data_IF_411152048655
#
_entry.id   IF_411152048655
#
_cell.length_a   1.000
_cell.length_b   1.000
_cell.length_c   1.000
_cell.angle_alpha   90.00
_cell.angle_beta   90.00
_cell.angle_gamma   90.00
#
_symmetry.space_group_name_H-M   'P 1'
#
loop_
_entity.id
_entity.type
_entity.pdbx_description
1 polymer ?
#
# COMPACT_ATOMS: atom_id res chain seq x y z
N UNK A 1 -0.87 -2.17 22.81
CA UNK A 1 -0.24 -2.79 21.45
C UNK A 1 -0.50 -1.58 20.04
N UNK A 2 0.35 -0.62 20.11
CA UNK A 2 0.68 0.55 18.84
C UNK A 2 0.45 -0.14 17.95
N UNK A 3 -0.55 -0.31 16.87
CA UNK A 3 -0.49 -0.56 15.34
C UNK A 3 0.45 -0.33 14.86
N UNK A 4 1.25 -1.75 14.76
CA UNK A 4 3.05 -1.03 13.79
C UNK A 4 2.71 -0.07 12.44
N UNK A 5 3.22 0.77 12.41
CA UNK A 5 2.79 2.31 11.36
C UNK A 5 2.89 1.44 10.23
N UNK A 6 2.53 1.22 8.79
CA UNK A 6 2.18 1.05 7.71
C UNK A 6 3.36 1.91 7.16
N UNK A 7 4.35 1.05 6.41
CA UNK A 7 5.34 2.36 5.66
C UNK A 7 4.74 2.65 4.46
N UNK A 8 5.40 3.84 4.16
CA UNK A 8 4.77 4.28 2.52
C UNK A 8 5.64 2.93 1.81
N UNK A 9 6.82 2.46 1.93
CA UNK A 9 7.39 1.03 1.12
C UNK A 9 6.19 -0.10 0.97
N UNK A 10 5.23 -0.34 2.40
CA UNK A 10 4.65 -1.59 2.78
C UNK A 10 3.33 -0.94 1.73
N UNK A 11 3.60 0.35 1.54
CA UNK A 11 2.10 0.92 0.58
C UNK A 11 2.61 0.79 -0.79
N UNK A 12 3.56 0.68 -1.42
CA UNK A 12 4.23 0.40 -3.10
C UNK A 12 4.00 -1.26 -3.06
N UNK A 13 4.29 -1.71 -2.03
CA UNK A 13 4.44 -3.32 -1.94
C UNK A 13 2.66 -3.71 -2.08
N UNK A 14 2.17 -3.45 -1.42
CA UNK A 14 0.12 -3.25 -0.98
C UNK A 14 -0.09 -3.55 -2.69
N UNK A 15 -0.26 -2.41 -3.52
CA UNK A 15 -0.48 -1.75 -4.33
C UNK A 15 0.48 -2.67 -5.50
N UNK A 16 1.51 -2.85 -5.65
CA UNK A 16 2.21 -3.76 -6.63
C UNK A 16 1.30 -5.48 -6.28
N UNK A 17 1.30 -6.12 -5.53
CA UNK A 17 0.89 -7.05 -5.27
C UNK A 17 -0.72 -7.07 -5.58
N UNK A 18 -1.18 -5.99 -5.38
CA UNK A 18 -2.89 -6.01 -5.77
C UNK A 18 -3.22 -6.44 -7.31
N UNK A 19 -2.06 -5.41 -8.15
CA UNK A 19 -2.32 -5.61 -9.20
C UNK A 19 -1.62 -6.84 -9.95
N UNK A 20 -1.19 -7.46 -8.98
CA UNK A 20 -0.87 -8.98 -9.79
C UNK A 20 -2.03 -10.29 -8.88
N UNK A 21 -2.48 -9.83 -8.09
CA UNK A 21 -3.53 -10.67 -7.14
C UNK A 21 -5.02 -10.66 -7.38
N UNK A 22 -5.29 -9.30 -7.36
CA UNK A 22 -6.24 -8.43 -7.89
C UNK A 22 -7.41 -8.83 -6.20
N UNK A 23 -7.04 -9.47 -4.90
CA UNK A 23 -7.48 -9.39 -4.04
C UNK A 23 -6.94 -8.76 -3.00
N UNK A 24 -7.61 -7.99 -2.01
CA UNK A 24 -7.52 -7.25 -0.95
C UNK A 24 -6.70 -8.59 0.25
N UNK A 25 -7.53 -9.54 0.44
CA UNK A 25 -7.42 -10.39 1.30
C UNK A 25 -6.06 -11.30 0.74
N UNK A 26 -5.86 -11.86 -0.15
CA UNK A 26 -4.78 -12.29 -0.61
C UNK A 26 -3.35 -11.43 -0.37
N UNK A 27 -3.33 -10.15 -1.20
CA UNK A 27 -2.05 -9.36 -0.37
C UNK A 27 -2.18 -9.37 0.82
N UNK A 28 -3.08 -8.95 1.65
CA UNK A 28 -2.69 -9.07 2.97
C UNK A 28 -2.48 -10.37 3.76
N UNK A 29 -2.64 -11.49 3.12
CA UNK A 29 -1.81 -12.97 3.91
C UNK A 29 -0.55 -12.68 2.92
N UNK A 30 -0.24 -12.59 2.23
CA UNK A 30 1.43 -12.38 1.72
C UNK A 30 1.80 -11.49 2.60
N UNK A 31 2.00 -10.15 3.01
CA UNK A 31 2.32 -9.41 3.69
C UNK A 31 2.37 -9.41 5.29
N UNK A 32 1.42 -10.24 5.77
CA UNK A 32 0.90 -10.95 6.88
C UNK A 32 0.58 -9.28 7.37
N UNK A 33 -0.50 -8.70 6.88
CA UNK A 33 -1.43 -7.66 7.32
C UNK A 33 -3.26 -8.11 7.22
N UNK A 34 -3.98 -7.30 7.75
CA UNK A 34 -5.30 -7.73 7.24
C UNK A 34 -5.80 -7.24 6.02
N UNK A 35 -6.38 -7.61 5.04
CA UNK A 35 -7.20 -6.94 4.01
C UNK A 35 -7.79 -5.90 4.08
N UNK A 36 -8.48 -5.29 5.43
CA UNK A 36 -8.88 -4.43 5.55
C UNK A 36 -7.99 -3.12 5.74
N UNK A 37 -7.04 -3.22 6.00
CA UNK A 37 -5.54 -1.94 6.19
C UNK A 37 -5.19 -2.57 4.97
N UNK A 38 -5.10 -2.98 3.67
CA UNK A 38 -5.06 -3.29 2.57
C UNK A 38 -5.65 -2.36 1.58
N UNK A 39 -7.01 -2.55 1.84
CA UNK A 39 -7.99 -2.14 1.55
C UNK A 39 -8.21 -0.71 1.51
N UNK A 40 -7.93 0.09 2.85
CA UNK A 40 -7.64 1.56 3.21
C UNK A 40 -6.79 2.28 2.59
N UNK A 41 -5.55 1.64 2.64
CA UNK A 41 -3.92 2.55 2.03
C UNK A 41 -4.69 2.39 0.01
N UNK A 42 -5.07 1.09 -0.48
CA UNK A 42 -5.41 1.11 -2.34
C UNK A 42 -6.49 2.06 -2.37
N UNK A 43 -7.55 2.06 -1.88
CA UNK A 43 -8.61 2.80 -1.69
C UNK A 43 -8.44 4.42 -1.54
N UNK A 44 -7.26 4.67 -0.60
CA UNK A 44 -6.52 5.95 0.13
C UNK A 44 -7.85 6.68 0.93
N UNK A 45 -8.99 5.50 1.40
CA UNK A 45 -9.85 6.11 2.39
C UNK A 45 -9.46 6.40 3.70
N UNK A 46 -9.62 7.89 4.05
CA UNK A 46 -8.90 8.19 5.48
C UNK A 46 -7.51 7.88 5.50
N UNK A 47 -7.35 7.99 4.22
CA UNK A 47 -5.28 8.06 4.33
C UNK A 47 -5.06 9.37 4.84
N UNK A 48 -3.95 9.80 5.57
CA UNK A 48 -3.06 11.13 5.77
C UNK A 48 -2.39 11.45 4.88
N UNK A 49 -3.16 12.86 4.63
CA UNK A 49 -2.44 13.34 3.33
C UNK A 49 -0.56 13.09 3.10
N UNK A 50 0.15 13.05 3.79
CA UNK A 50 1.07 12.64 3.45
C UNK A 50 1.63 11.39 2.96
N UNK A 51 0.73 10.89 3.54
CA UNK A 51 0.99 9.09 2.46
C UNK A 51 0.61 9.20 1.09
N UNK A 52 -0.52 10.06 0.75
CA UNK A 52 -0.41 10.67 -0.54
C UNK A 52 0.28 10.91 -1.63
N UNK A 53 1.06 12.08 -0.47
CA UNK A 53 2.09 12.81 -1.21
C UNK A 53 3.22 12.00 -1.25
N UNK A 54 3.73 11.17 -0.40
CA UNK A 54 5.11 10.34 -0.57
C UNK A 54 4.41 9.26 -1.67
N UNK A 55 3.47 8.85 -1.72
CA UNK A 55 3.16 7.50 -2.42
C UNK A 55 3.15 8.04 -3.64
N UNK A 56 2.97 9.33 -3.92
CA UNK A 56 2.66 9.95 -5.46
C UNK A 56 4.18 10.33 -5.61
N UNK A 57 5.35 10.39 -5.15
CA UNK A 57 6.41 10.93 -5.25
C UNK A 57 7.67 9.11 -5.67
N UNK A 58 6.85 8.17 -4.51
CA UNK A 58 7.66 6.88 -4.77
C UNK A 58 7.02 6.38 -6.34
N UNK A 59 5.67 6.17 -6.23
CA UNK A 59 4.73 5.93 -7.89
C UNK A 59 5.70 6.23 -8.84
N UNK A 60 5.33 7.64 -8.84
CA UNK A 60 6.24 8.21 -9.86
C UNK A 60 7.88 8.59 -10.18
N UNK A 61 8.57 7.80 -9.12
CA UNK A 61 10.12 7.41 -8.82
C UNK A 61 10.34 5.90 -9.38
N UNK A 62 8.96 5.01 -9.18
CA UNK A 62 8.93 3.91 -9.91
C UNK A 62 8.90 3.56 -11.56
N UNK A 63 8.22 4.28 -11.75
CA UNK A 63 7.99 4.72 -13.53
C UNK A 63 9.28 5.13 -14.09
N UNK A 64 10.20 6.15 -13.19
CA UNK A 64 11.45 6.24 -14.36
C UNK A 64 12.63 5.18 -14.61
N UNK A 65 12.43 3.87 -14.46
CA UNK A 65 13.24 3.00 -14.54
C UNK A 65 12.12 2.14 -15.59
N UNK A 66 12.22 2.49 -16.47
CA UNK A 66 11.76 1.67 -17.80
C UNK A 66 12.24 2.45 -19.46
#
# INVERSE_FOLDING_TARGET
MGASRVTPAEIVEMYRLYAKLGSYAAVGREMGRSGSTVARYIKMEGTPPIVKHTFSEVVREGDKTK
#
